data_IF_722962697649
#
_entry.id   IF_722962697649
#
_cell.length_a   1.000
_cell.length_b   1.000
_cell.length_c   1.000
_cell.angle_alpha   90.00
_cell.angle_beta   90.00
_cell.angle_gamma   90.00
#
_symmetry.space_group_name_H-M   'P 1'
#
loop_
_entity.id
_entity.type
_entity.pdbx_description
1 polymer ?
#
# COMPACT_ATOMS: atom_id res chain seq x y z
N UNK A 1 3.84 5.15 -25.59
CA UNK A 1 4.46 4.38 -24.08
C UNK A 1 3.26 4.13 -23.12
N UNK A 2 3.35 3.03 -22.62
CA UNK A 2 2.81 2.46 -21.15
C UNK A 2 4.07 2.11 -20.10
N UNK A 3 4.20 3.36 -19.50
CA UNK A 3 5.21 2.89 -18.83
C UNK A 3 5.17 1.88 -17.77
N UNK A 4 5.85 0.82 -17.91
CA UNK A 4 5.97 -0.31 -16.88
C UNK A 4 5.31 0.47 -15.43
N UNK A 5 4.17 -0.51 -14.90
CA UNK A 5 3.81 -0.28 -13.35
C UNK A 5 4.97 -0.32 -12.19
N UNK A 6 5.05 0.64 -11.73
CA UNK A 6 5.68 0.31 -10.45
C UNK A 6 4.91 -0.19 -8.80
N UNK A 7 3.71 0.02 -9.27
CA UNK A 7 3.46 -0.99 -7.86
C UNK A 7 1.92 -1.65 -8.71
N UNK A 8 2.40 -3.24 -8.39
CA UNK A 8 0.77 -4.05 -8.59
C UNK A 8 0.65 -4.54 -7.48
N UNK A 9 -0.67 -5.02 -7.10
CA UNK A 9 -1.41 -5.82 -6.09
C UNK A 9 -2.65 -6.42 -6.72
N UNK A 10 -3.02 -7.66 -5.88
CA UNK A 10 -4.46 -8.02 -5.65
C UNK A 10 -5.39 -7.74 -4.55
N UNK A 11 -6.28 -7.17 -4.81
CA UNK A 11 -6.85 -6.89 -3.30
C UNK A 11 -8.61 -7.56 -3.48
N UNK A 12 -8.52 -8.38 -2.42
CA UNK A 12 -9.69 -9.67 -2.62
C UNK A 12 -9.57 -10.70 -3.84
N UNK A 13 -8.43 -11.00 -4.36
CA UNK A 13 -7.88 -11.78 -5.66
C UNK A 13 -8.45 -10.53 -6.67
N UNK A 14 -8.76 -9.38 -6.96
CA UNK A 14 -8.75 -8.30 -7.98
C UNK A 14 -7.62 -7.48 -8.03
N UNK A 15 -7.05 -7.47 -9.06
CA UNK A 15 -6.16 -6.03 -9.72
C UNK A 15 -6.71 -5.00 -8.71
N UNK A 16 -5.28 -4.37 -8.30
CA UNK A 16 -5.36 -2.93 -7.74
C UNK A 16 -4.91 -2.02 -8.53
N UNK A 17 -5.33 -1.62 -10.14
CA UNK A 17 -5.24 -0.88 -11.11
C UNK A 17 -5.41 0.41 -11.35
N UNK A 18 -4.86 1.26 -12.39
CA UNK A 18 -5.45 2.66 -11.94
C UNK A 18 -6.08 2.65 -13.61
N UNK A 19 -7.07 3.52 -13.48
CA UNK A 19 -7.70 3.48 -15.49
C UNK A 19 -7.21 4.46 -16.42
N UNK A 20 -6.21 4.53 -17.18
CA UNK A 20 -5.68 5.80 -17.52
C UNK A 20 -6.61 4.96 -19.61
N UNK A 21 -7.86 6.11 -19.19
CA UNK A 21 -8.66 6.49 -20.48
C UNK A 21 -8.98 5.73 -21.56
N UNK A 22 -8.68 4.68 -21.50
CA UNK A 22 -8.52 3.47 -23.02
C UNK A 22 -9.30 2.45 -22.35
N UNK A 23 -10.16 1.96 -21.31
CA UNK A 23 -10.87 0.94 -21.07
C UNK A 23 -9.52 -0.48 -20.25
N UNK A 24 -8.32 -0.13 -20.17
CA UNK A 24 -7.36 -1.28 -19.99
C UNK A 24 -7.12 -1.09 -18.19
N UNK A 25 -7.07 -2.16 -17.94
CA UNK A 25 -6.59 -2.27 -16.18
C UNK A 25 -4.92 -2.76 -16.44
N UNK A 26 -4.38 -1.42 -15.68
CA UNK A 26 -3.12 -0.72 -16.27
C UNK A 26 -2.42 -0.74 -14.87
N UNK A 27 -1.61 -1.88 -14.00
CA UNK A 27 -1.02 -1.88 -13.13
C UNK A 27 -0.50 -0.56 -12.34
N UNK A 28 -0.63 0.07 -11.38
CA UNK A 28 -0.11 1.97 -10.65
C UNK A 28 0.86 2.29 -11.55
N UNK A 29 0.80 3.35 -12.60
CA UNK A 29 1.75 4.25 -13.09
C UNK A 29 2.36 4.89 -12.52
N UNK A 30 3.73 5.44 -12.27
CA UNK A 30 4.12 6.47 -11.92
C UNK A 30 3.73 7.36 -10.59
N UNK A 31 2.42 8.11 -11.37
CA UNK A 31 2.31 9.11 -10.80
C UNK A 31 0.74 9.09 -10.05
N UNK A 32 0.74 7.58 -9.87
CA UNK A 32 -0.33 7.07 -8.89
C UNK A 32 0.11 6.32 -7.92
N UNK A 33 1.87 6.48 -7.56
CA UNK A 33 2.27 5.76 -6.42
C UNK A 33 3.27 6.76 -5.69
N UNK A 34 2.93 7.41 -4.84
CA UNK A 34 3.29 8.15 -3.76
C UNK A 34 4.52 7.31 -3.00
N UNK A 35 6.02 7.73 -2.98
CA UNK A 35 6.66 7.23 -1.81
C UNK A 35 7.78 8.23 -1.64
N UNK A 36 7.98 8.12 0.06
CA UNK A 36 9.12 9.31 0.79
C UNK A 36 9.79 8.62 1.75
N UNK A 37 11.16 8.77 1.97
CA UNK A 37 11.62 8.03 2.74
C UNK A 37 12.04 9.68 3.90
N UNK A 38 11.68 9.50 5.08
CA UNK A 38 12.21 10.99 6.14
C UNK A 38 13.35 10.37 6.93
N UNK A 39 14.36 11.06 7.37
CA UNK A 39 15.60 11.37 8.11
C UNK A 39 15.25 10.22 9.48
N UNK A 40 14.33 10.01 9.69
CA UNK A 40 14.04 8.66 10.65
C UNK A 40 13.88 7.63 10.56
N UNK A 41 14.31 7.60 9.45
CA UNK A 41 14.34 5.74 8.47
C UNK A 41 13.16 5.33 8.49
N UNK A 42 11.85 6.06 8.04
CA UNK A 42 10.55 5.94 7.69
C UNK A 42 10.28 5.60 6.20
N UNK A 43 10.11 4.73 5.87
CA UNK A 43 9.14 4.53 4.78
C UNK A 43 7.75 4.76 4.53
N UNK A 44 7.49 5.49 4.05
CA UNK A 44 5.81 5.39 3.55
C UNK A 44 5.95 5.77 1.72
N UNK A 45 4.79 4.29 1.35
CA UNK A 45 4.34 4.12 0.40
C UNK A 45 2.79 4.57 0.12
N UNK A 46 2.23 5.47 -0.81
CA UNK A 46 0.61 5.28 -1.12
C UNK A 46 0.44 5.10 -2.35
N UNK A 47 -0.26 3.98 -2.57
CA UNK A 47 -0.57 3.61 -3.90
C UNK A 47 -2.27 4.08 -4.29
N UNK A 48 -2.51 4.70 -5.31
CA UNK A 48 -3.65 5.02 -5.31
C UNK A 48 -4.61 4.71 -6.82
N UNK A 49 -5.67 3.92 -6.71
CA UNK A 49 -6.38 3.08 -7.55
C UNK A 49 -7.41 4.13 -7.70
N UNK A 50 -7.54 4.57 -9.24
CA UNK A 50 -9.16 5.88 -9.56
C UNK A 50 -9.83 5.39 -10.38
N UNK A 51 -10.22 4.46 -10.55
CA UNK A 51 -10.96 3.88 -11.57
C UNK A 51 -12.66 3.98 -11.18
N UNK A 52 -13.09 4.79 -12.14
CA UNK A 52 -14.38 4.88 -12.12
C UNK A 52 -15.13 5.66 -10.88
N UNK A 53 -16.13 5.80 -10.32
CA UNK A 53 -16.72 5.99 -8.63
C UNK A 53 -16.39 5.13 -7.88
N UNK A 54 -15.02 4.86 -8.05
CA UNK A 54 -14.23 4.01 -6.55
C UNK A 54 -13.16 4.66 -6.36
N UNK A 55 -12.59 5.19 -6.03
CA UNK A 55 -11.18 5.55 -5.42
C UNK A 55 -10.85 4.52 -4.48
N UNK A 56 -9.48 3.66 -4.68
CA UNK A 56 -9.21 3.32 -3.52
C UNK A 56 -7.53 3.20 -3.45
N UNK A 57 -6.89 3.48 -1.81
CA UNK A 57 -5.71 3.84 -1.61
C UNK A 57 -4.86 2.86 -0.36
N UNK A 58 -4.26 2.51 -1.08
CA UNK A 58 -3.35 1.35 -0.34
C UNK A 58 -1.86 2.17 0.33
N UNK A 59 -1.65 2.20 1.72
CA UNK A 59 -0.65 3.00 2.46
C UNK A 59 0.26 2.06 3.26
N UNK A 60 1.50 2.16 3.23
CA UNK A 60 2.21 1.58 3.90
C UNK A 60 3.24 2.41 4.75
N UNK A 61 3.28 2.11 5.90
CA UNK A 61 4.34 3.00 6.73
C UNK A 61 5.17 2.05 7.26
N UNK A 62 6.20 2.30 6.73
CA UNK A 62 7.55 1.22 7.47
C UNK A 62 8.50 1.86 8.15
N UNK A 63 9.03 1.67 9.15
CA UNK A 63 9.73 2.40 10.04
C UNK A 63 11.16 1.21 10.49
N UNK A 64 12.02 2.18 10.74
CA UNK A 64 13.65 1.47 10.83
C UNK A 64 14.04 1.13 9.86
N UNK A 65 13.72 0.94 9.00
CA UNK A 65 14.52 0.49 7.38
C UNK A 65 16.21 0.64 7.41
N UNK A 66 16.88 -0.16 7.16
CA UNK A 66 18.71 -0.05 7.20
C UNK A 66 18.74 -0.71 5.83
N UNK A 67 18.16 -0.99 5.17
CA UNK A 67 18.05 -2.24 3.86
C UNK A 67 17.45 -2.69 3.62
N UNK A 68 17.40 -3.79 2.62
CA UNK A 68 16.59 -5.07 2.44
C UNK A 68 16.47 -6.26 3.45
N UNK A 69 15.56 -6.27 3.60
CA UNK A 69 14.88 -7.33 4.82
C UNK A 69 13.08 -7.29 4.39
N UNK A 70 12.80 -8.29 5.49
CA UNK A 70 11.60 -8.28 5.83
C UNK A 70 11.11 -7.64 7.03
N UNK A 71 9.79 -6.48 6.79
CA UNK A 71 9.86 -6.02 7.88
C UNK A 71 8.16 -6.11 7.83
N UNK A 72 7.57 -6.57 9.27
CA UNK A 72 6.01 -7.26 9.87
C UNK A 72 5.61 -5.94 9.63
N UNK A 73 4.15 -6.34 9.43
CA UNK A 73 3.33 -4.91 9.69
C UNK A 73 2.29 -5.34 10.37
N UNK A 74 2.05 -4.89 11.89
CA UNK A 74 1.24 -5.44 13.17
C UNK A 74 1.02 -4.68 13.70
N UNK A 75 0.93 -3.26 13.46
CA UNK A 75 0.08 -2.08 14.26
C UNK A 75 -0.86 -1.64 13.06
N UNK A 76 -2.03 -1.40 13.77
CA UNK A 76 -2.80 -0.44 13.70
C UNK A 76 -2.73 1.24 12.99
N UNK A 77 -3.11 1.94 12.09
CA UNK A 77 -3.30 3.71 11.80
C UNK A 77 -3.83 3.74 12.59
N UNK A 78 -3.78 5.02 13.51
CA UNK A 78 -4.86 5.98 14.36
C UNK A 78 -6.07 6.64 12.85
N UNK A 79 -6.86 7.25 13.76
CA UNK A 79 -7.84 7.58 12.86
C UNK A 79 -7.50 8.50 12.00
N UNK A 80 -6.05 9.40 12.88
CA UNK A 80 -5.65 10.73 11.92
C UNK A 80 -4.58 9.89 11.03
N UNK A 81 -4.34 8.78 10.55
CA UNK A 81 -3.60 8.48 9.60
C UNK A 81 -2.52 8.19 10.16
N UNK A 82 -1.79 7.95 11.29
CA UNK A 82 -0.44 7.99 11.82
C UNK A 82 -0.21 6.12 12.09
N UNK A 83 0.23 6.07 12.90
CA UNK A 83 1.22 4.86 13.33
C UNK A 83 2.04 4.91 14.58
N UNK A 84 2.42 4.31 15.30
CA UNK A 84 2.79 4.26 16.68
C UNK A 84 4.29 3.37 16.33
N UNK A 85 4.00 2.10 15.35
CA UNK A 85 4.80 1.19 14.42
C UNK A 85 4.33 0.75 13.00
N UNK A 86 5.01 -0.20 12.74
CA UNK A 86 4.85 -0.69 11.21
C UNK A 86 3.40 -1.39 10.91
N UNK A 87 2.77 -0.11 9.77
CA UNK A 87 1.00 -0.34 9.48
C UNK A 87 1.00 -0.57 7.67
N UNK A 88 -0.15 -0.91 7.88
CA UNK A 88 -0.63 -0.83 6.20
C UNK A 88 -2.25 -0.28 6.59
N UNK A 89 -2.57 0.12 5.47
CA UNK A 89 -3.79 0.47 5.80
C UNK A 89 -4.70 0.49 3.79
N UNK A 90 -5.93 0.19 3.99
CA UNK A 90 -6.76 0.28 2.61
C UNK A 90 -7.90 1.52 2.93
N UNK A 91 -8.19 2.14 2.24
CA UNK A 91 -8.60 3.60 2.11
C UNK A 91 -10.07 3.67 1.08
N UNK A 92 -11.28 3.94 1.14
CA UNK A 92 -12.07 4.14 -0.02
C UNK A 92 -12.34 5.44 0.28
N UNK A 93 -11.80 6.48 -0.32
CA UNK A 93 -11.91 8.44 0.38
C UNK A 93 -13.77 8.57 -0.49
N UNK A 94 -14.01 8.03 -1.34
CA UNK A 94 -15.45 8.73 -2.02
C UNK A 94 -16.62 7.68 -1.39
N UNK A 95 -16.17 6.63 -2.78
CA UNK A 95 -17.29 5.29 -2.45
C UNK A 95 -16.96 3.94 -1.81
N UNK A 96 -17.27 4.36 -0.22
CA UNK A 96 -16.54 3.11 0.41
C UNK A 96 -17.79 2.41 0.62
N UNK A 97 -17.95 0.85 0.86
CA UNK A 97 -18.33 0.06 1.33
C UNK A 97 -19.14 0.04 2.21
N UNK A 98 -20.73 -0.45 2.53
CA UNK A 98 -21.70 -0.30 3.24
C UNK A 98 -20.95 -0.99 4.67
N UNK A 99 -21.50 0.32 5.88
CA UNK A 99 -20.97 -0.15 7.26
C UNK A 99 -19.50 0.16 7.10
N UNK A 100 -18.61 0.41 6.26
CA UNK A 100 -17.41 0.55 6.31
C UNK A 100 -17.14 2.14 7.19
N UNK A 101 -17.04 2.52 8.39
CA UNK A 101 -16.39 3.66 8.92
C UNK A 101 -15.13 4.44 8.92
N UNK A 102 -14.02 3.85 8.25
CA UNK A 102 -12.69 4.00 8.62
C UNK A 102 -12.04 3.07 7.44
N UNK A 103 -10.51 3.48 7.95
CA UNK A 103 -9.22 2.95 6.99
C UNK A 103 -10.12 1.35 8.09
N UNK A 104 -9.74 0.13 6.90
CA UNK A 104 -8.95 -1.00 6.93
C UNK A 104 -7.76 -0.72 7.03
N UNK A 105 -7.32 -1.62 8.59
CA UNK A 105 -5.78 -1.80 8.76
C UNK A 105 -5.26 -2.66 9.28
N UNK A 106 -3.69 -2.85 9.18
CA UNK A 106 -2.87 -4.07 9.84
C UNK A 106 -3.14 -3.74 11.35
N UNK A 107 -3.18 -5.43 12.44
CA UNK A 107 -3.00 -4.88 13.48
C UNK A 107 -2.51 -6.25 14.11
N UNK A 108 -2.89 -6.76 15.99
CA UNK A 108 -1.68 -7.92 16.20
C UNK A 108 -2.00 -8.77 15.91
N UNK A 109 -3.45 -8.93 15.27
CA UNK A 109 -3.96 -10.18 14.63
C UNK A 109 -4.20 -10.72 13.21
N UNK A 110 -4.43 -9.42 12.55
CA UNK A 110 -4.56 -9.33 11.54
C UNK A 110 -3.11 -8.28 10.59
N UNK A 111 -1.85 -9.06 10.35
CA UNK A 111 -0.63 -8.55 10.20
C UNK A 111 -0.85 -8.89 8.44
N UNK A 112 1.01 -8.14 8.27
CA UNK A 112 0.99 -7.89 6.88
C UNK A 112 3.06 -8.60 7.17
N UNK A 113 3.64 -8.24 5.84
CA UNK A 113 4.68 -8.32 5.72
C UNK A 113 5.35 -7.29 4.78
N UNK A 114 6.38 -6.83 4.63
CA UNK A 114 6.90 -5.91 3.11
C UNK A 114 8.25 -6.76 3.46
N UNK A 115 8.78 -7.43 2.11
CA UNK A 115 9.91 -8.01 1.90
C UNK A 115 10.84 -6.82 0.92
N UNK A 116 11.50 -5.67 1.31
CA UNK A 116 12.36 -5.35 0.56
C UNK A 116 13.55 -5.99 -0.07
N UNK A 117 13.43 -6.68 -1.93
CA UNK A 117 14.68 -7.08 -2.33
C UNK A 117 15.95 -6.35 -2.60
N UNK A 118 15.83 -4.56 -2.44
CA UNK A 118 16.54 -3.73 -3.21
C UNK A 118 15.76 -2.42 -2.40
N UNK A 119 17.22 -2.09 -1.54
CA UNK A 119 16.89 -0.29 -0.91
C UNK A 119 17.79 0.48 -1.06
N UNK A 120 18.07 1.10 -2.02
CA UNK A 120 19.51 2.24 -2.04
C UNK A 120 18.63 3.60 -1.48
N UNK A 121 19.09 4.47 -0.40
CA UNK A 121 18.60 5.66 0.15
C UNK A 121 19.62 6.78 -0.96
N UNK A 122 20.78 6.35 -1.50
CA UNK A 122 21.41 7.57 -2.42
C UNK A 122 20.99 7.41 -3.75
N UNK A 123 20.94 6.39 -4.27
CA UNK A 123 20.31 6.10 -5.76
C UNK A 123 18.57 6.40 -4.90
N UNK A 124 17.98 6.79 -4.08
CA UNK A 124 16.58 6.44 -3.90
C UNK A 124 15.75 5.51 -4.59
N UNK A 125 16.21 4.46 -4.65
CA UNK A 125 15.69 3.29 -4.95
C UNK A 125 14.99 2.04 -4.07
N UNK A 126 13.77 1.99 -4.33
CA UNK A 126 13.25 0.46 -4.05
C UNK A 126 12.84 -0.60 -4.73
N UNK A 127 12.92 -2.01 -4.45
CA UNK A 127 12.07 -3.01 -5.22
C UNK A 127 11.71 -4.26 -3.79
N UNK A 128 10.41 -4.61 -3.96
CA UNK A 128 10.36 -5.44 -2.76
C UNK A 128 8.80 -6.26 -3.32
N UNK A 129 8.35 -6.59 -2.63
CA UNK A 129 7.06 -7.69 -2.50
C UNK A 129 6.15 -6.96 -1.09
N UNK A 130 4.98 -7.06 -0.91
CA UNK A 130 4.24 -7.12 0.04
C UNK A 130 2.89 -7.82 0.60
N UNK A 131 2.37 -8.33 1.40
CA UNK A 131 1.13 -8.74 1.20
C UNK A 131 0.34 -8.35 2.80
N UNK A 132 -0.71 -7.74 3.52
CA UNK A 132 -1.09 -8.06 4.47
C UNK A 132 -2.95 -8.26 4.59
N UNK A 133 -2.88 -8.79 5.88
CA UNK A 133 -4.46 -8.60 6.03
C UNK A 133 -5.06 -7.73 6.65
N UNK A 134 -5.76 -6.57 6.07
CA UNK A 134 -6.50 -5.33 6.93
C UNK A 134 -7.50 -5.32 7.52
N UNK A 135 -8.11 -4.86 8.90
CA UNK A 135 -9.31 -5.05 9.03
C UNK A 135 -9.85 -3.96 9.35
N UNK A 136 -10.98 -3.95 9.87
CA UNK A 136 -11.66 -2.87 10.65
C UNK A 136 -12.51 -3.48 11.43
N UNK A 137 -12.26 -3.45 13.35
CA UNK A 137 -13.05 -3.57 13.97
C UNK A 137 -13.97 -3.43 14.59
N UNK A 138 -14.64 -2.22 13.16
CA UNK A 138 -15.98 -1.72 13.73
C UNK A 138 -16.94 -2.18 12.44
N UNK A 139 -16.39 -2.66 11.89
CA UNK A 139 -17.52 -3.23 10.91
C UNK A 139 -17.44 -4.69 10.35
N UNK A 140 -16.10 -5.32 10.88
CA UNK A 140 -15.94 -6.63 10.98
C UNK A 140 -15.41 -7.05 9.70
N UNK A 141 -15.25 -6.63 8.49
CA UNK A 141 -14.71 -6.35 7.25
C UNK A 141 -13.02 -7.08 7.30
N UNK A 142 -12.74 -7.82 6.54
CA UNK A 142 -11.40 -8.45 6.23
C UNK A 142 -11.15 -7.81 4.86
N UNK A 143 -10.07 -6.87 4.36
CA UNK A 143 -9.68 -7.16 3.11
C UNK A 143 -8.04 -7.93 2.97
N UNK A 144 -7.67 -8.65 2.24
CA UNK A 144 -6.68 -8.84 1.80
C UNK A 144 -5.81 -8.71 0.81
N UNK A 145 -4.28 -8.26 0.67
CA UNK A 145 -3.82 -7.70 -0.32
C UNK A 145 -2.85 -8.62 -0.33
N UNK A 146 -2.62 -9.26 -1.63
CA UNK A 146 -2.03 -9.95 -2.29
C UNK A 146 -1.13 -10.24 -3.07
N UNK A 147 -0.11 -10.73 -3.62
CA UNK A 147 0.82 -10.48 -4.81
C UNK A 147 1.14 -8.90 -4.91
N UNK A 148 1.57 -8.14 -4.13
CA UNK A 148 1.67 -6.72 -3.69
C UNK A 148 2.94 -6.85 -4.38
N UNK A 149 3.94 -5.88 -5.71
CA UNK A 149 5.24 -6.15 -6.01
C UNK A 149 5.60 -4.45 -6.07
N UNK A 150 6.96 -3.96 -5.92
CA UNK A 150 7.19 -2.76 -6.02
C UNK A 150 8.17 -3.27 -6.73
N UNK A 151 8.33 -2.63 -7.66
CA UNK A 151 9.46 -2.70 -9.21
C UNK A 151 10.35 -1.28 -9.37
N UNK A 152 11.66 -0.78 -9.20
CA UNK A 152 12.30 -0.38 -9.35
C UNK A 152 11.76 1.26 -8.88
N UNK A 153 11.82 1.40 -7.55
CA UNK A 153 10.66 2.49 -7.20
C UNK A 153 11.61 3.74 -6.98
N UNK A 154 11.34 4.59 -7.68
CA UNK A 154 11.87 5.65 -7.06
C UNK A 154 11.13 6.55 -5.83
N UNK A 155 11.85 7.06 -5.03
CA UNK A 155 11.29 7.78 -4.09
C UNK A 155 12.26 9.15 -3.52
#
# INVERSE_FOLDING_TARGET
MIEDPIMTAKVNGRDFTACKGSGKNIALPKDNVEISYSGDNTLKIKGTDSCKDTMRVIRLEIRNITGPGTYVLDHATTPQGTSTGNTASLQFPYFRPANLTGPLTTDAQHTGRVILTEFDAAQRVLSGTFEMDLYDASSGLLYRVREGKLDKASF
#
